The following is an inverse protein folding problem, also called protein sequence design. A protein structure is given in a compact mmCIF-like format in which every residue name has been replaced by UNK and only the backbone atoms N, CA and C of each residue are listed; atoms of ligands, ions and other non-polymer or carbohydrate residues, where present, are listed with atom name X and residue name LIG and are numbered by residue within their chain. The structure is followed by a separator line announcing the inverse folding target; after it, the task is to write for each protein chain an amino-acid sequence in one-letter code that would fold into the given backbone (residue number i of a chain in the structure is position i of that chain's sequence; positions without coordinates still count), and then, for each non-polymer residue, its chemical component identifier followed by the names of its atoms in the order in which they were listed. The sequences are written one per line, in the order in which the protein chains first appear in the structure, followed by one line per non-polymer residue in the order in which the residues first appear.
data_IF_452739204835
#
_entry.id   IF_452739204835
#
_cell.length_a   1.000
_cell.length_b   1.000
_cell.length_c   1.000
_cell.angle_alpha   90.00
_cell.angle_beta   90.00
_cell.angle_gamma   90.00
#
_symmetry.space_group_name_H-M   'P 1'
#
loop_
_entity.id
_entity.type
_entity.pdbx_description
1 polymer ?
#
# COMPACT_ATOMS: atom_id res chain seq x y z
N UNK A 1 8.72 -27.48 31.44
CA UNK A 1 9.94 -25.93 31.48
C UNK A 1 8.94 -25.13 31.28
N UNK A 2 9.14 -24.37 32.36
CA UNK A 2 8.53 -23.17 32.47
C UNK A 2 8.19 -22.20 31.67
N UNK A 3 7.98 -22.19 30.75
CA UNK A 3 7.88 -20.57 29.60
C UNK A 3 6.50 -20.01 30.10
N UNK A 4 6.03 -20.29 31.22
CA UNK A 4 4.67 -19.95 31.33
C UNK A 4 4.23 -18.12 31.77
N UNK A 5 6.00 -17.83 32.11
CA UNK A 5 6.08 -16.63 32.25
C UNK A 5 7.08 -15.65 31.46
N UNK A 6 7.67 -16.15 29.94
CA UNK A 6 8.18 -15.28 29.36
C UNK A 6 7.34 -14.52 28.37
N UNK A 7 8.27 -13.78 27.93
CA UNK A 7 7.52 -12.61 26.86
C UNK A 7 7.28 -13.46 25.44
N UNK A 8 7.87 -14.35 25.32
CA UNK A 8 7.50 -15.08 24.47
C UNK A 8 6.64 -16.04 24.78
N UNK A 9 6.34 -16.72 25.33
CA UNK A 9 4.77 -17.22 25.64
C UNK A 9 3.61 -16.31 26.08
N UNK A 10 4.16 -14.97 26.70
CA UNK A 10 2.73 -14.15 26.25
C UNK A 10 2.21 -13.85 24.89
N UNK A 11 3.44 -13.86 23.79
CA UNK A 11 2.61 -13.85 22.44
C UNK A 11 2.58 -15.01 21.82
N UNK A 12 2.65 -16.02 22.49
CA UNK A 12 2.75 -17.55 21.75
C UNK A 12 3.50 -18.15 20.57
N UNK A 13 4.73 -17.07 21.37
CA UNK A 13 6.20 -17.50 19.92
C UNK A 13 6.74 -18.61 20.61
N UNK A 14 7.89 -19.41 20.36
CA UNK A 14 9.05 -19.52 20.02
C UNK A 14 10.22 -19.28 20.47
N UNK A 15 10.80 -19.03 21.43
CA UNK A 15 12.18 -18.37 21.36
C UNK A 15 12.97 -18.16 19.79
N UNK A 16 12.67 -19.07 19.22
CA UNK A 16 13.25 -19.17 17.90
C UNK A 16 12.55 -18.04 16.91
N UNK A 17 11.35 -17.50 16.93
CA UNK A 17 11.04 -16.83 15.99
C UNK A 17 11.12 -15.64 15.83
N UNK A 18 11.27 -15.04 14.47
CA UNK A 18 11.70 -14.00 13.77
C UNK A 18 11.23 -12.85 14.03
N UNK A 19 12.01 -11.70 14.28
CA UNK A 19 11.36 -10.02 14.57
C UNK A 19 9.84 -9.96 13.60
N UNK A 20 9.86 -10.65 12.70
CA UNK A 20 8.64 -10.70 11.54
C UNK A 20 7.39 -11.61 12.34
N UNK A 21 7.77 -12.50 13.35
CA UNK A 21 6.76 -13.44 13.51
C UNK A 21 6.21 -12.64 15.27
N UNK A 22 7.21 -11.87 15.61
CA UNK A 22 7.19 -11.34 16.60
C UNK A 22 6.19 -9.88 16.75
N UNK A 23 6.27 -9.48 15.89
CA UNK A 23 5.59 -8.06 15.29
C UNK A 23 3.82 -8.64 14.69
N UNK A 24 3.75 -9.69 14.28
CA UNK A 24 2.96 -10.29 13.43
C UNK A 24 1.89 -10.78 14.72
N UNK A 25 2.46 -11.07 15.70
CA UNK A 25 1.72 -12.25 16.79
C UNK A 25 0.80 -10.83 17.61
N UNK A 26 1.92 -9.80 17.95
CA UNK A 26 2.02 -8.48 18.62
C UNK A 26 0.71 -8.06 17.92
N UNK A 27 0.59 -7.82 16.21
CA UNK A 27 -0.67 -7.12 15.93
C UNK A 27 -2.14 -7.82 16.35
N UNK A 28 -1.80 -8.94 15.90
CA UNK A 28 -3.01 -9.77 15.89
C UNK A 28 -3.60 -9.56 17.60
N UNK A 29 -2.75 -10.26 18.12
CA UNK A 29 -3.05 -10.18 19.91
C UNK A 29 -3.83 -8.57 20.21
N UNK A 30 -2.69 -7.87 19.57
CA UNK A 30 -3.42 -6.22 20.38
C UNK A 30 -4.66 -6.01 19.78
N UNK A 31 -5.35 -6.54 18.52
CA UNK A 31 -6.88 -6.28 18.51
C UNK A 31 -8.04 -7.12 19.36
N UNK A 32 -7.12 -8.53 19.36
CA UNK A 32 -8.04 -9.56 20.56
C UNK A 32 -8.29 -8.59 22.03
N UNK A 33 -6.90 -7.96 22.36
CA UNK A 33 -7.46 -7.72 23.49
C UNK A 33 -7.29 -6.02 23.82
N UNK A 34 -7.70 -5.06 22.98
CA UNK A 34 -8.10 -3.46 22.56
C UNK A 34 -8.87 -3.28 23.70
N UNK A 35 -8.78 -2.61 24.94
CA UNK A 35 -10.40 -2.41 25.64
C UNK A 35 -11.55 -1.56 25.09
N UNK A 36 -11.27 -1.26 23.51
CA UNK A 36 -12.66 -0.63 22.70
C UNK A 36 -12.84 -1.33 21.69
N UNK A 37 -12.46 -2.75 21.61
CA UNK A 37 -12.99 -3.69 20.41
C UNK A 37 -13.62 -4.72 21.21
N UNK A 38 -13.09 -4.62 21.92
CA UNK A 38 -13.65 -6.58 22.66
C UNK A 38 -14.55 -6.38 23.48
N UNK A 39 -15.75 -7.14 23.63
CA UNK A 39 -16.63 -7.58 24.68
C UNK A 39 -16.18 -7.92 25.98
N UNK A 40 -14.87 -8.35 26.20
CA UNK A 40 -13.65 -8.84 27.24
C UNK A 40 -13.83 -7.19 28.46
N UNK A 41 -14.11 -7.91 29.65
CA UNK A 41 -14.20 -6.87 30.80
C UNK A 41 -12.98 -5.77 31.02
N UNK A 42 -12.90 -4.63 30.78
CA UNK A 42 -11.90 -3.69 30.68
C UNK A 42 -10.68 -4.20 31.73
N UNK A 43 -11.24 -4.74 32.52
CA UNK A 43 -10.04 -5.07 34.00
C UNK A 43 -9.47 -6.39 33.75
N UNK A 44 -9.52 -6.93 32.86
CA UNK A 44 -8.87 -8.42 32.11
C UNK A 44 -7.94 -7.58 31.00
N UNK A 45 -8.97 -6.91 30.57
CA UNK A 45 -8.32 -6.26 28.69
C UNK A 45 -7.32 -5.83 29.00
N UNK A 46 -6.52 -4.61 29.47
CA UNK A 46 -5.83 -3.80 30.22
C UNK A 46 -4.71 -4.40 30.65
N UNK A 47 -4.56 -5.36 31.49
CA UNK A 47 -3.33 -5.71 32.22
C UNK A 47 -3.15 -6.99 31.34
N UNK A 48 -3.40 -7.61 30.42
CA UNK A 48 -3.20 -8.35 29.09
C UNK A 48 -2.37 -7.93 27.97
N UNK A 49 -2.89 -6.31 27.63
CA UNK A 49 -2.37 -5.01 26.63
C UNK A 49 -1.62 -4.78 27.21
N UNK A 50 -1.03 -4.64 28.47
CA UNK A 50 -0.13 -3.79 28.95
C UNK A 50 1.32 -4.81 28.69
N UNK A 51 1.07 -6.33 29.13
CA UNK A 51 1.79 -7.24 29.00
C UNK A 51 2.49 -7.53 27.61
N UNK A 52 1.59 -7.38 27.04
CA UNK A 52 1.78 -7.36 25.51
C UNK A 52 2.42 -6.36 24.89
N UNK A 53 2.61 -4.79 25.13
CA UNK A 53 3.09 -4.17 25.36
C UNK A 53 4.74 -4.26 25.24
N UNK A 54 4.87 -4.47 26.81
CA UNK A 54 6.40 -4.78 27.76
C UNK A 54 7.28 -5.65 26.85
N UNK A 55 5.95 -6.85 26.27
CA UNK A 55 7.24 -7.99 25.28
C UNK A 55 7.34 -7.56 24.31
N UNK A 56 6.47 -6.84 23.49
CA UNK A 56 6.94 -6.30 21.92
C UNK A 56 7.85 -4.81 22.18
N UNK A 57 7.99 -4.32 23.49
CA UNK A 57 9.26 -3.30 23.15
C UNK A 57 10.21 -3.87 23.43
N UNK A 58 10.68 -4.86 24.22
CA UNK A 58 11.64 -5.97 24.76
C UNK A 58 11.62 -6.92 23.43
N UNK A 59 11.05 -7.05 22.65
CA UNK A 59 11.53 -8.27 22.01
C UNK A 59 11.52 -7.54 20.34
N UNK A 60 11.16 -6.62 20.06
CA UNK A 60 11.26 -5.84 18.59
C UNK A 60 12.23 -5.52 18.39
N UNK A 61 13.12 -4.74 19.25
CA UNK A 61 14.37 -4.35 19.48
C UNK A 61 15.69 -5.29 19.51
N UNK A 62 16.49 -5.79 18.56
CA UNK A 62 17.47 -6.32 18.47
C UNK A 62 18.30 -6.57 19.94
N UNK A 63 18.87 -5.64 20.15
CA UNK A 63 20.02 -5.66 20.94
C UNK A 63 19.01 -5.55 22.64
N UNK A 64 17.94 -5.06 23.00
CA UNK A 64 16.98 -5.65 24.04
C UNK A 64 16.07 -6.90 24.26
N UNK A 65 16.23 -7.95 22.88
CA UNK A 65 15.96 -9.01 22.75
C UNK A 65 17.45 -9.85 22.84
N UNK A 66 18.30 -9.85 22.78
CA UNK A 66 19.89 -10.06 22.82
C UNK A 66 20.08 -10.36 24.52
N UNK A 67 19.55 -9.31 25.29
CA UNK A 67 20.09 -8.94 26.40
C UNK A 67 18.85 -10.18 27.51
N UNK A 68 17.63 -9.89 26.91
CA UNK A 68 16.56 -10.34 27.68
C UNK A 68 16.75 -11.93 27.99
N UNK A 69 17.27 -12.44 26.40
CA UNK A 69 17.85 -13.77 25.80
C UNK A 69 19.02 -14.18 27.20
N UNK A 70 19.84 -13.08 27.05
CA UNK A 70 20.75 -13.38 28.07
C UNK A 70 20.06 -13.73 29.45
N UNK A 71 19.79 -12.88 29.60
CA UNK A 71 18.80 -12.70 31.19
C UNK A 71 17.87 -14.04 31.91
N UNK A 72 17.46 -14.52 30.58
CA UNK A 72 16.28 -16.07 30.88
C UNK A 72 17.51 -16.90 30.43
N UNK A 73 18.61 -16.65 30.37
CA UNK A 73 19.59 -18.26 30.34
C UNK A 73 19.59 -18.96 28.70
N UNK A 74 18.63 -18.14 28.14
CA UNK A 74 18.72 -18.79 26.67
C UNK A 74 19.92 -18.39 25.82
N UNK A 75 20.83 -18.78 25.98
CA UNK A 75 21.74 -18.51 25.42
C UNK A 75 21.79 -19.56 24.10
N UNK A 76 21.58 -18.85 22.97
CA UNK A 76 22.28 -20.09 21.58
C UNK A 76 23.75 -20.25 21.52
N UNK A 77 24.51 -20.06 22.62
CA UNK A 77 26.30 -20.23 22.33
C UNK A 77 25.93 -21.45 23.63
N UNK A 78 26.46 -22.60 22.72
CA UNK A 78 26.91 -23.31 23.49
C UNK A 78 27.38 -24.08 22.87
N UNK A 79 28.41 -24.03 21.55
CA UNK A 79 29.47 -24.59 21.08
C UNK A 79 30.48 -23.68 20.40
N UNK A 80 31.41 -23.88 21.10
CA UNK A 80 33.00 -23.66 20.63
C UNK A 80 32.91 -23.03 19.42
N UNK A 81 33.88 -21.92 19.16
CA UNK A 81 34.77 -21.13 18.32
C UNK A 81 35.88 -21.80 17.25
N UNK A 82 35.25 -21.75 15.94
CA UNK A 82 36.16 -22.50 15.02
C UNK A 82 36.81 -21.40 14.62
N UNK A 83 38.15 -21.40 14.27
CA UNK A 83 38.94 -20.19 13.67
C UNK A 83 39.26 -19.87 12.88
N UNK A 84 39.46 -18.50 12.08
CA UNK A 84 39.37 -17.76 11.02
C UNK A 84 40.66 -18.32 9.92
N UNK A 85 39.83 -19.23 9.13
CA UNK A 85 41.23 -19.48 7.73
C UNK A 85 39.99 -19.78 6.23
N UNK A 86 40.50 -18.64 5.22
CA UNK A 86 39.89 -18.81 4.20
C UNK A 86 39.89 -20.15 3.27
N UNK A 87 38.96 -19.81 2.62
CA UNK A 87 38.96 -20.37 1.16
C UNK A 87 38.42 -22.13 1.24
N UNK A 88 37.14 -22.56 1.35
CA UNK A 88 36.21 -23.41 0.90
C UNK A 88 35.46 -23.15 -0.56
N UNK A 89 35.86 -22.95 -2.03
CA UNK A 89 35.01 -23.32 -2.88
C UNK A 89 33.57 -24.42 -3.32
N UNK A 90 32.54 -24.55 -2.68
CA UNK A 90 31.82 -25.03 -2.82
C UNK A 90 30.47 -24.76 -2.85
N UNK A 91 29.97 -24.61 -3.71
CA UNK A 91 28.25 -24.44 -4.26
C UNK A 91 27.09 -25.00 -3.51
N UNK A 92 26.77 -24.53 -2.87
CA UNK A 92 25.28 -24.86 -2.59
C UNK A 92 24.08 -23.51 -3.03
N UNK A 93 23.86 -23.52 -4.14
CA UNK A 93 22.86 -22.57 -4.61
C UNK A 93 21.47 -22.13 -3.60
N UNK A 94 22.01 -20.76 -3.21
CA UNK A 94 20.96 -20.09 -2.88
C UNK A 94 20.04 -19.03 -4.22
N UNK A 95 19.46 -19.63 -4.91
CA UNK A 95 18.93 -18.92 -5.92
C UNK A 95 18.88 -17.04 -5.13
N UNK A 96 19.00 -16.63 -6.25
CA UNK A 96 18.95 -14.80 -6.32
C UNK A 96 18.02 -14.97 -6.41
N UNK A 97 16.43 -14.90 -5.26
CA UNK A 97 15.56 -14.28 -5.07
C UNK A 97 15.33 -13.05 -4.95
N UNK A 98 16.00 -12.33 -5.91
CA UNK A 98 16.13 -10.99 -5.55
C UNK A 98 14.53 -10.41 -6.50
N UNK A 99 13.49 -10.87 -5.74
CA UNK A 99 12.28 -10.84 -6.22
C UNK A 99 10.98 -10.97 -4.94
N UNK A 100 11.65 -10.88 -3.74
CA UNK A 100 10.99 -10.96 -2.91
C UNK A 100 10.52 -8.97 -2.35
N UNK A 101 9.77 -8.91 -3.84
CA UNK A 101 8.32 -7.41 -3.00
C UNK A 101 7.60 -8.29 -2.42
N UNK A 102 7.70 -8.78 -1.25
CA UNK A 102 6.71 -8.38 -0.37
C UNK A 102 5.85 -6.96 0.18
N UNK A 103 4.91 -6.70 -0.71
CA UNK A 103 4.12 -5.56 -0.52
C UNK A 103 3.39 -5.65 1.17
N UNK A 104 2.91 -6.74 1.26
CA UNK A 104 2.43 -6.97 2.61
C UNK A 104 2.61 -6.68 4.18
N UNK A 105 3.93 -6.37 3.94
CA UNK A 105 4.89 -5.85 5.48
C UNK A 105 5.39 -4.56 6.06
N UNK A 106 5.09 -3.69 5.14
CA UNK A 106 5.07 -1.83 5.05
C UNK A 106 3.72 -1.59 5.36
N UNK A 107 3.47 -1.34 6.66
CA UNK A 107 2.15 -0.50 7.20
C UNK A 107 2.81 0.72 6.48
N UNK A 108 2.21 1.24 5.62
CA UNK A 108 2.06 2.58 5.13
C UNK A 108 2.54 4.02 6.31
N UNK A 109 3.66 4.27 5.90
CA UNK A 109 4.36 5.26 6.69
C UNK A 109 3.20 6.52 6.83
N UNK A 110 3.92 7.36 8.03
CA UNK A 110 2.42 8.17 8.06
C UNK A 110 2.32 8.97 7.12
N UNK A 111 3.65 9.52 6.85
CA UNK A 111 3.57 10.06 5.04
C UNK A 111 3.24 9.86 4.07
N UNK A 112 2.86 8.60 3.28
CA UNK A 112 2.59 7.76 2.56
C UNK A 112 0.95 7.68 2.96
N UNK A 113 0.39 7.86 4.29
CA UNK A 113 -0.69 7.60 4.22
C UNK A 113 -1.69 8.83 4.41
N UNK A 114 -0.68 10.33 4.80
CA UNK A 114 -1.35 11.53 4.77
C UNK A 114 -1.33 11.77 3.67
N UNK A 115 -0.27 11.24 2.22
CA UNK A 115 -0.22 11.80 1.20
C UNK A 115 -1.50 10.91 0.38
N UNK A 116 -1.78 9.60 0.64
CA UNK A 116 -2.82 8.90 0.14
C UNK A 116 -4.24 9.89 0.04
N UNK A 117 -4.29 10.30 1.64
CA UNK A 117 -5.94 11.20 2.22
C UNK A 117 -5.61 12.57 1.09
N UNK A 118 -4.47 13.47 0.85
CA UNK A 118 -4.51 14.63 0.16
C UNK A 118 -4.73 13.95 -1.40
N UNK A 119 -4.22 13.11 -1.59
CA UNK A 119 -4.15 12.77 -3.50
C UNK A 119 -5.44 11.93 -3.27
N UNK A 120 -6.59 11.58 -2.43
CA UNK A 120 -8.18 11.23 -2.51
C UNK A 120 -8.93 12.68 -2.62
N UNK A 121 -8.51 13.60 -1.62
CA UNK A 121 -9.37 15.27 -1.40
C UNK A 121 -8.88 16.05 -2.62
N UNK A 122 -7.86 16.02 -3.07
CA UNK A 122 -7.70 16.63 -4.75
C UNK A 122 -8.09 16.03 -5.32
N UNK A 123 -8.22 14.91 -5.89
CA UNK A 123 -9.34 13.81 -6.81
C UNK A 123 -10.45 14.66 -6.80
N UNK A 124 -10.83 14.14 -5.66
CA UNK A 124 -12.75 14.62 -5.13
C UNK A 124 -12.42 16.03 -5.12
N UNK A 125 -12.19 16.66 -4.71
CA UNK A 125 -11.91 18.60 -5.39
C UNK A 125 -12.12 19.12 -6.74
N UNK A 126 -11.22 18.37 -7.73
CA UNK A 126 -11.05 18.16 -9.07
C UNK A 126 -12.31 17.28 -9.43
N UNK A 127 -12.92 16.71 -9.00
CA UNK A 127 -14.40 15.88 -9.38
C UNK A 127 -15.25 16.59 -9.15
N UNK A 128 -15.42 17.47 -8.30
CA UNK A 128 -16.62 18.33 -7.89
C UNK A 128 -16.69 19.41 -8.26
N UNK A 129 -15.22 19.98 -8.56
CA UNK A 129 -15.05 21.21 -9.53
C UNK A 129 -15.76 21.26 -10.74
N UNK A 130 -15.37 20.37 -11.90
CA UNK A 130 -15.49 19.60 -12.87
C UNK A 130 -17.24 19.47 -13.08
N UNK A 131 -17.98 18.91 -12.00
CA UNK A 131 -19.40 18.69 -11.68
C UNK A 131 -19.74 20.08 -11.77
N UNK A 132 -19.40 20.79 -11.18
CA UNK A 132 -20.18 22.53 -10.89
C UNK A 132 -20.16 22.90 -11.83
N UNK A 133 -18.61 23.19 -12.26
CA UNK A 133 -19.28 23.55 -14.01
C UNK A 133 -19.07 23.31 -14.83
N UNK A 134 -19.46 21.64 -15.24
CA UNK A 134 -20.65 21.02 -16.08
C UNK A 134 -21.84 21.75 -15.82
N UNK A 135 -22.04 21.72 -14.38
CA UNK A 135 -23.60 22.02 -14.16
C UNK A 135 -23.84 23.87 -14.51
N UNK A 136 -22.85 24.65 -14.22
CA UNK A 136 -23.12 25.72 -14.31
C UNK A 136 -22.90 26.12 -15.82
N UNK A 137 -21.92 25.49 -16.58
CA UNK A 137 -22.07 25.26 -18.07
C UNK A 137 -22.83 24.55 -18.76
N UNK A 138 -24.13 24.08 -17.95
CA UNK A 138 -24.76 22.57 -18.67
C UNK A 138 -25.30 23.16 -19.71
N UNK A 139 -25.28 23.60 -20.85
CA UNK A 139 -25.27 23.88 -22.67
C UNK A 139 -24.27 22.71 -22.99
N UNK A 140 -24.35 21.76 -22.94
CA UNK A 140 -23.44 20.56 -23.88
C UNK A 140 -23.68 21.10 -25.07
N UNK A 141 -23.70 22.02 -25.54
CA UNK A 141 -23.88 22.56 -27.24
C UNK A 141 -22.40 21.53 -28.22
N UNK A 142 -23.01 20.06 -27.93
CA UNK A 142 -22.09 18.96 -29.06
C UNK A 142 -23.06 20.05 -30.46
N UNK A 143 -22.66 21.19 -30.87
CA UNK A 143 -22.29 21.48 -32.10
C UNK A 143 -21.54 20.54 -33.25
N UNK A 144 -21.97 19.27 -33.46
CA UNK A 144 -21.41 18.47 -34.52
C UNK A 144 -20.80 19.57 -35.23
N UNK A 145 -19.41 19.08 -35.90
CA UNK A 145 -19.06 20.53 -36.69
C UNK A 145 -19.63 19.27 -38.21
N UNK A 146 -20.26 19.74 -38.65
CA UNK A 146 -21.19 19.87 -39.62
C UNK A 146 -20.96 21.14 -40.58
N UNK A 147 -19.41 21.09 -40.90
CA UNK A 147 -18.28 21.93 -41.65
C UNK A 147 -19.43 22.16 -42.82
N UNK A 148 -19.11 23.77 -43.00
CA UNK A 148 -19.38 24.30 -44.02
C UNK A 148 -19.07 23.83 -45.60
N UNK A 149 -20.24 22.55 -45.89
CA UNK A 149 -20.35 21.87 -46.85
C UNK A 149 -21.73 22.62 -47.83
N UNK A 150 -22.93 22.57 -47.44
CA UNK A 150 -23.47 23.03 -47.87
C UNK A 150 -23.55 24.63 -48.01
N UNK A 151 -22.56 25.68 -48.17
CA UNK A 151 -22.41 26.96 -48.96
C UNK A 151 -21.57 26.89 -50.02
N UNK A 152 -20.65 25.92 -49.88
CA UNK A 152 -20.07 25.17 -50.76
C UNK A 152 -20.43 24.57 -52.62
N UNK A 153 -21.14 23.64 -52.03
CA UNK A 153 -22.06 22.96 -53.06
C UNK A 153 -23.25 24.01 -53.38
N UNK A 154 -24.25 24.78 -53.22
CA UNK A 154 -24.58 26.06 -53.43
C UNK A 154 -24.04 26.46 -54.87
N UNK A 155 -22.87 27.11 -53.88
CA UNK A 155 -21.83 28.56 -54.72
C UNK A 155 -21.60 27.35 -56.22
N UNK A 156 -21.10 25.78 -56.27
CA UNK A 156 -20.97 25.32 -57.25
C UNK A 156 -21.91 25.17 -58.36
N UNK A 157 -23.16 24.77 -58.16
CA UNK A 157 -24.16 24.55 -58.36
C UNK A 157 -24.42 25.70 -58.76
N UNK A 158 -24.67 26.75 -58.52
CA UNK A 158 -25.23 27.85 -59.06
C UNK A 158 -24.13 28.67 -60.59
N UNK A 159 -23.24 28.09 -59.87
CA UNK A 159 -22.07 28.70 -60.96
C UNK A 159 -22.00 27.94 -62.51
N UNK A 160 -22.30 26.31 -62.02
CA UNK A 160 -22.74 26.09 -62.95
C UNK A 160 -23.34 25.55 -64.08
N UNK A 161 -24.70 26.22 -63.60
CA UNK A 161 -25.88 26.67 -64.61
C UNK A 161 -25.45 28.30 -65.25
N UNK A 162 -25.02 29.29 -64.32
CA UNK A 162 -25.12 30.37 -65.62
C UNK A 162 -23.93 29.81 -66.61
N UNK A 163 -23.01 29.22 -67.08
CA UNK A 163 -21.97 28.86 -67.92
C UNK A 163 -22.73 27.79 -69.10
N UNK A 164 -23.88 27.18 -68.56
CA UNK A 164 -24.59 26.08 -70.00
C UNK A 164 -25.23 26.94 -69.85
N UNK A 165 -26.42 27.78 -69.26
CA UNK A 165 -27.09 29.11 -70.14
C UNK A 165 -26.46 29.64 -71.36
N UNK A 166 -25.58 30.01 -70.98
CA UNK A 166 -24.62 31.52 -72.12
C UNK A 166 -24.21 30.59 -72.97
N UNK A 167 -24.06 29.33 -72.83
CA UNK A 167 -23.01 28.41 -73.83
C UNK A 167 -24.59 27.82 -74.91
N UNK A 168 -25.90 27.69 -74.52
CA UNK A 168 -26.78 27.08 -75.05
C UNK A 168 -27.58 28.57 -75.73
N UNK A 169 -27.28 29.73 -75.47
CA UNK A 169 -28.18 31.29 -75.96
C UNK A 169 -27.22 31.79 -77.22
N UNK A 170 -25.94 31.17 -77.72
CA UNK A 170 -25.52 31.49 -78.71
C UNK A 170 -24.66 30.72 -79.50
N UNK A 171 -25.61 29.62 -79.83
CA UNK A 171 -25.68 29.03 -81.82
C UNK A 171 -26.62 28.96 -82.13
#
# INVERSE_FOLDING_TARGET
MPFSSSYYALLGLHPSASALDIRRAYRELSKQYHPDTTELPRAIATPKFQQLNEAYATLSNPERRLAYDTKIGYSRISVIQAPPHFNHPSQKGYTSSSAYLDPTDRPLSAGEIFALFILVLTFVGCLLLAVAVGLTRGDVGFEPLATNSASLQQQVYTKKNEKVSNFEFNR
#
